data_IF_111679456001
#
_entry.id   IF_111679456001
#
_cell.length_a   1.000
_cell.length_b   1.000
_cell.length_c   1.000
_cell.angle_alpha   90.00
_cell.angle_beta   90.00
_cell.angle_gamma   90.00
#
_symmetry.space_group_name_H-M   'P 1'
#
loop_
_entity.id
_entity.type
_entity.pdbx_description
1 polymer ?
#
# COMPACT_ATOMS: atom_id res chain seq x y z
N UNK A 1 3.51 -0.20 -17.44
CA UNK A 1 3.25 1.01 -16.90
C UNK A 1 4.06 0.77 -15.44
N UNK A 2 4.44 -0.60 -14.80
CA UNK A 2 4.64 -0.53 -13.10
C UNK A 2 6.62 -0.74 -13.82
N UNK A 3 6.91 -1.36 -14.74
CA UNK A 3 8.17 -1.22 -15.25
C UNK A 3 8.83 0.30 -15.44
N UNK A 4 8.26 0.64 -16.06
CA UNK A 4 8.77 1.86 -16.44
C UNK A 4 8.59 3.14 -15.44
N UNK A 5 7.92 2.79 -14.41
CA UNK A 5 7.65 3.71 -13.68
C UNK A 5 8.99 3.50 -12.42
N UNK A 6 9.32 2.51 -12.09
CA UNK A 6 10.51 1.81 -11.59
C UNK A 6 11.69 2.17 -12.15
N UNK A 7 11.76 1.92 -13.30
CA UNK A 7 13.03 2.67 -14.55
C UNK A 7 13.27 4.14 -14.32
N UNK A 8 12.45 5.07 -14.31
CA UNK A 8 12.32 6.46 -13.96
C UNK A 8 12.56 6.72 -12.76
N UNK A 9 12.07 5.85 -11.86
CA UNK A 9 12.53 6.16 -10.42
C UNK A 9 13.78 5.71 -10.16
N UNK A 10 14.37 4.73 -10.33
CA UNK A 10 15.75 4.52 -10.13
C UNK A 10 16.82 5.22 -10.87
N UNK A 11 16.06 5.62 -12.48
CA UNK A 11 17.59 6.86 -13.45
C UNK A 11 17.11 8.56 -12.79
N UNK A 12 16.20 8.60 -12.69
CA UNK A 12 15.70 9.90 -12.15
C UNK A 12 14.94 10.68 -11.34
N UNK A 13 14.80 10.05 -10.15
CA UNK A 13 14.14 9.39 -8.55
C UNK A 13 13.00 9.57 -8.59
N UNK A 14 12.29 9.67 -7.15
CA UNK A 14 11.54 9.26 -7.19
C UNK A 14 10.20 10.44 -7.49
N UNK A 15 10.51 11.51 -7.79
CA UNK A 15 9.44 12.66 -7.62
C UNK A 15 9.00 12.42 -9.42
N UNK A 16 10.32 12.30 -10.55
CA UNK A 16 10.34 12.02 -11.70
C UNK A 16 9.30 10.97 -11.88
N UNK A 17 9.19 10.14 -11.25
CA UNK A 17 8.61 9.06 -11.55
C UNK A 17 7.02 9.38 -11.33
N UNK A 18 6.62 9.69 -10.04
CA UNK A 18 5.27 10.51 -9.53
C UNK A 18 5.04 11.50 -10.56
N UNK A 19 5.95 12.26 -10.99
CA UNK A 19 5.29 12.92 -12.15
C UNK A 19 4.95 12.58 -13.26
N UNK A 20 5.88 11.77 -13.88
CA UNK A 20 5.20 10.81 -14.86
C UNK A 20 4.09 9.83 -14.92
N UNK A 21 3.71 9.33 -13.77
CA UNK A 21 2.93 8.53 -13.49
C UNK A 21 1.30 9.80 -13.34
N UNK A 22 1.11 10.60 -12.59
CA UNK A 22 0.44 11.94 -13.04
C UNK A 22 -0.23 12.27 -14.00
N UNK A 23 1.18 12.07 -15.30
CA UNK A 23 0.84 12.44 -16.94
C UNK A 23 0.09 11.30 -17.36
N UNK A 24 0.14 10.21 -17.34
CA UNK A 24 -0.96 9.38 -17.66
C UNK A 24 -2.44 9.58 -17.73
N UNK A 25 -2.92 9.17 -18.87
CA UNK A 25 -4.21 9.59 -18.93
C UNK A 25 -5.03 8.85 -17.93
N UNK A 26 -6.54 9.67 -17.96
CA UNK A 26 -7.25 9.32 -17.15
C UNK A 26 -7.41 7.52 -16.55
N UNK A 27 -7.67 7.05 -15.65
CA UNK A 27 -7.78 5.67 -15.09
C UNK A 27 -9.10 5.32 -15.46
N UNK A 28 -9.65 4.34 -16.44
CA UNK A 28 -10.87 4.30 -16.96
C UNK A 28 -11.76 3.18 -16.13
N UNK A 29 -10.96 2.26 -15.02
CA UNK A 29 -11.41 1.69 -14.52
C UNK A 29 -11.32 1.81 -13.00
N UNK A 30 -11.70 1.17 -11.96
CA UNK A 30 -11.86 1.17 -10.36
C UNK A 30 -10.18 0.38 -10.33
N UNK A 31 -10.11 -0.80 -10.92
CA UNK A 31 -8.83 -1.87 -10.59
C UNK A 31 -7.30 -0.64 -11.32
N UNK A 32 -7.87 -0.29 -12.38
CA UNK A 32 -6.58 0.53 -12.37
C UNK A 32 -6.39 1.96 -11.95
N UNK A 33 -7.20 2.90 -11.18
CA UNK A 33 -6.95 3.70 -10.47
C UNK A 33 -6.42 3.05 -9.21
N UNK A 34 -7.10 1.65 -8.93
CA UNK A 34 -6.26 1.12 -7.88
C UNK A 34 -4.78 0.51 -7.64
N UNK A 35 -4.76 -0.39 -8.69
CA UNK A 35 -3.13 -0.23 -9.19
C UNK A 35 -2.38 0.69 -9.30
N UNK A 36 -2.57 1.89 -10.18
CA UNK A 36 -2.07 2.98 -9.83
C UNK A 36 -1.60 3.63 -8.37
N UNK A 37 -2.27 4.17 -7.80
CA UNK A 37 -2.27 4.03 -6.09
C UNK A 37 -1.42 2.80 -5.31
N UNK A 38 -1.52 1.84 -5.94
CA UNK A 38 -0.64 0.87 -5.10
C UNK A 38 0.45 1.17 -5.93
N UNK A 39 1.10 1.65 -6.99
CA UNK A 39 2.36 1.55 -7.75
C UNK A 39 3.07 3.08 -6.94
N UNK A 40 2.41 3.97 -6.93
CA UNK A 40 2.90 5.15 -5.86
C UNK A 40 3.30 4.60 -4.62
N UNK A 41 2.97 3.87 -3.77
CA UNK A 41 3.05 3.46 -2.49
C UNK A 41 4.49 2.28 -2.74
N UNK A 42 4.31 1.76 -3.38
CA UNK A 42 5.33 0.95 -3.89
C UNK A 42 6.96 1.69 -4.06
N UNK A 43 6.42 2.42 -5.04
CA UNK A 43 7.94 3.24 -5.08
C UNK A 43 8.19 3.94 -4.39
N UNK A 44 7.72 4.59 -3.47
CA UNK A 44 7.70 5.58 -2.20
C UNK A 44 8.69 4.09 -1.36
N UNK A 45 8.04 3.26 -0.75
CA UNK A 45 8.40 2.38 -0.12
C UNK A 45 10.09 1.56 -0.72
N UNK A 46 10.11 1.51 -1.89
CA UNK A 46 11.55 1.43 -2.68
C UNK A 46 12.36 2.13 -2.21
N UNK A 47 12.20 3.39 -2.61
CA UNK A 47 12.98 4.80 -2.30
C UNK A 47 12.93 5.47 -0.78
N UNK A 48 12.90 4.56 -0.06
CA UNK A 48 13.11 4.54 1.71
C UNK A 48 12.43 5.72 1.84
N UNK A 49 11.06 5.69 1.75
CA UNK A 49 10.36 7.55 1.74
C UNK A 49 8.96 6.37 2.77
N UNK A 50 9.12 6.00 3.59
CA UNK A 50 8.47 5.06 4.42
C UNK A 50 7.04 5.49 4.87
N UNK A 51 7.64 7.24 5.76
CA UNK A 51 6.26 7.60 5.95
C UNK A 51 5.29 8.10 4.74
N UNK A 52 5.78 8.13 3.56
CA UNK A 52 5.12 8.49 2.27
C UNK A 52 4.05 7.40 2.18
N UNK A 53 5.12 6.19 1.54
CA UNK A 53 4.28 4.75 1.97
C UNK A 53 3.47 4.46 2.45
N UNK A 54 3.34 5.00 3.68
CA UNK A 54 2.24 4.41 4.75
C UNK A 54 1.27 5.48 4.54
N UNK A 55 1.51 6.72 4.42
CA UNK A 55 -0.03 7.84 4.18
C UNK A 55 -0.80 7.14 2.96
N UNK A 56 -0.14 6.56 2.14
CA UNK A 56 -0.34 6.44 0.58
C UNK A 56 -1.57 5.21 0.67
N UNK A 57 -0.70 3.93 1.13
CA UNK A 57 -1.45 2.84 1.70
C UNK A 57 -2.91 2.83 2.63
N UNK A 58 -2.49 3.59 3.86
CA UNK A 58 -3.58 3.86 4.35
C UNK A 58 -4.65 4.63 4.23
N UNK A 59 -4.24 5.25 3.30
CA UNK A 59 -5.16 5.87 2.07
C UNK A 59 -6.30 5.34 1.26
N UNK A 60 -4.99 4.13 0.67
CA UNK A 60 -6.08 3.44 -0.32
C UNK A 60 -6.22 2.16 0.64
N UNK A 61 -6.29 1.72 1.87
CA UNK A 61 -7.04 0.76 2.52
C UNK A 61 -8.39 1.02 3.33
N UNK A 62 -8.29 2.85 3.36
CA UNK A 62 -9.50 3.21 3.69
C UNK A 62 -10.96 3.13 2.05
N UNK A 63 -10.62 3.65 1.24
CA UNK A 63 -11.00 3.79 0.07
C UNK A 63 -11.08 1.90 -0.69
N UNK A 64 -10.67 0.39 0.06
CA UNK A 64 -10.19 0.01 -0.35
C UNK A 64 -11.79 -0.96 -0.67
N UNK A 65 -13.16 -0.77 0.22
CA UNK A 65 -14.60 -0.88 0.40
C UNK A 65 -15.12 0.05 -0.90
N UNK A 66 -14.76 1.14 -1.38
CA UNK A 66 -15.36 1.43 -2.42
C UNK A 66 -15.30 1.36 -3.67
N UNK A 67 -13.89 0.00 -4.04
CA UNK A 67 -13.49 -0.19 -5.25
C UNK A 67 -14.30 -1.19 -5.43
N UNK A 68 -15.01 -1.83 -4.56
CA UNK A 68 -15.87 -3.49 -4.46
C UNK A 68 -14.49 -4.35 -4.71
N UNK A 69 -13.37 -4.22 -4.34
CA UNK A 69 -12.28 -5.30 -4.85
C UNK A 69 -12.18 -6.44 -3.82
N UNK A 70 -12.74 -6.37 -2.60
CA UNK A 70 -12.79 -7.72 -2.04
C UNK A 70 -13.52 -8.60 -2.70
N UNK A 71 -14.26 -8.41 -3.91
CA UNK A 71 -15.10 -9.37 -4.67
C UNK A 71 -14.54 -9.86 -6.37
N UNK A 72 -13.93 -8.61 -6.24
CA UNK A 72 -13.02 -8.96 -7.72
C UNK A 72 -11.43 -9.48 -7.90
N UNK A 73 -10.71 -8.89 -6.97
CA UNK A 73 -9.52 -9.21 -6.43
C UNK A 73 -8.58 -9.45 -4.82
N UNK A 74 -8.88 -10.14 -4.42
CA UNK A 74 -8.85 -10.53 -2.76
C UNK A 74 -7.11 -10.86 -2.61
N UNK A 75 -6.79 -11.07 -3.60
CA UNK A 75 -5.33 -10.76 -3.64
C UNK A 75 -4.32 -9.59 -3.61
N UNK A 76 -4.75 -8.31 -4.33
CA UNK A 76 -4.41 -7.19 -4.08
C UNK A 76 -4.53 -6.22 -2.75
N UNK A 77 -6.04 -6.76 -2.24
CA UNK A 77 -6.38 -6.25 -0.89
C UNK A 77 -5.73 -7.09 -0.07
N UNK A 78 -5.02 -8.34 -0.02
CA UNK A 78 -4.28 -8.91 0.80
C UNK A 78 -2.79 -8.30 0.49
N UNK A 79 -2.39 -8.25 -0.21
CA UNK A 79 -0.79 -7.15 -0.49
C UNK A 79 -0.60 -6.18 -0.01
N UNK A 80 -1.65 -4.94 -0.29
CA UNK A 80 -2.35 -3.99 0.67
C UNK A 80 -2.15 -3.85 2.06
N UNK A 81 -2.70 -4.97 2.45
CA UNK A 81 -2.97 -4.81 4.18
C UNK A 81 -1.74 -5.14 4.94
N UNK A 82 -0.84 -6.60 3.87
CA UNK A 82 0.36 -7.00 4.37
C UNK A 82 1.72 -5.79 4.24
N UNK A 83 1.45 -5.03 3.21
CA UNK A 83 2.08 -4.15 3.54
C UNK A 83 2.27 -3.28 4.49
N UNK A 84 0.82 -2.56 4.47
CA UNK A 84 0.04 -1.44 5.58
C UNK A 84 1.03 -2.13 6.91
N UNK A 85 0.42 -3.54 7.47
CA UNK A 85 0.49 -3.70 8.55
C UNK A 85 2.55 -4.14 8.97
N UNK A 86 3.65 -4.64 7.67
CA UNK A 86 4.45 -4.16 7.96
C UNK A 86 5.04 -2.93 8.17
N UNK A 87 4.37 -2.32 7.48
CA UNK A 87 4.82 -0.69 7.92
C UNK A 87 4.56 -0.23 9.35
N UNK A 88 3.05 -0.54 9.71
CA UNK A 88 2.60 -0.03 10.80
C UNK A 88 3.67 -0.83 12.18
N UNK A 89 3.53 -2.30 11.80
CA UNK A 89 4.38 -2.64 12.95
C UNK A 89 6.43 -2.20 12.93
N UNK A 90 6.73 -1.66 11.99
CA UNK A 90 7.89 -0.41 11.94
C UNK A 90 8.13 0.18 12.29
N UNK A 91 6.50 1.29 12.05
CA UNK A 91 6.33 2.24 12.97
C UNK A 91 6.15 2.10 14.44
N UNK A 92 5.57 1.33 14.78
CA UNK A 92 5.21 0.98 16.54
C UNK A 92 6.42 0.82 16.84
N UNK A 93 7.80 0.15 16.47
CA UNK A 93 8.87 -0.06 17.06
C UNK A 93 9.93 1.18 17.28
N UNK A 94 9.52 2.06 16.43
CA UNK A 94 10.35 3.58 16.08
C UNK A 94 9.61 4.73 16.82
N UNK A 95 8.35 4.68 16.92
CA UNK A 95 7.52 5.81 17.79
C UNK A 95 6.50 5.21 19.11
N UNK A 96 7.25 5.28 20.43
CA UNK A 96 6.83 5.23 21.59
C UNK A 96 5.36 5.84 21.87
N UNK A 97 5.32 6.77 21.33
CA UNK A 97 3.86 7.79 22.19
C UNK A 97 2.77 7.64 21.39
N UNK A 98 2.97 6.57 19.77
CA UNK A 98 1.64 6.09 19.13
C UNK A 98 1.57 4.99 19.35
N UNK A 99 2.13 4.32 19.95
CA UNK A 99 2.56 2.42 20.23
C UNK A 99 1.42 1.67 20.33
N UNK A 100 0.52 2.61 21.35
CA UNK A 100 -0.87 1.30 21.52
C UNK A 100 -1.76 1.53 20.65
N UNK A 101 -2.07 2.96 19.87
CA UNK A 101 -2.81 2.80 18.45
C UNK A 101 -1.86 2.28 17.38
N UNK A 102 -0.82 2.62 17.21
CA UNK A 102 -0.91 1.92 15.75
C UNK A 102 -0.30 -0.19 16.40
N UNK A 103 -0.37 -0.16 17.56
CA UNK A 103 -0.79 -2.05 17.94
C UNK A 103 -1.91 -2.17 17.37
N UNK A 104 -3.20 -1.56 18.15
CA UNK A 104 -4.66 -2.15 17.88
C UNK A 104 -4.53 -1.77 16.34
N UNK A 105 -3.87 -1.01 15.86
CA UNK A 105 -4.48 -1.08 13.82
C UNK A 105 -3.11 -2.07 13.26
N UNK A 106 -2.41 -2.65 13.86
CA UNK A 106 -1.45 -3.80 13.64
C UNK A 106 -2.89 -5.51 13.61
N UNK A 107 -3.30 -5.40 14.81
CA UNK A 107 -4.36 -6.00 15.26
C UNK A 107 -5.44 -6.82 14.41
N UNK A 108 -6.15 -5.35 14.21
CA UNK A 108 -7.31 -4.80 13.11
C UNK A 108 -6.46 -5.57 11.61
N UNK A 109 -5.53 -5.25 10.95
CA UNK A 109 -5.10 -5.42 10.02
C UNK A 109 -4.83 -7.17 9.66
N UNK A 110 -4.61 -8.07 11.21
CA UNK A 110 -3.98 -9.34 10.64
C UNK A 110 -5.11 -9.57 11.16
N UNK A 111 -6.40 -9.10 11.39
CA UNK A 111 -7.12 -9.90 11.70
C UNK A 111 -8.14 -10.21 10.11
N UNK A 112 -8.10 -8.99 9.52
CA UNK A 112 -8.60 -8.42 8.34
C UNK A 112 -7.91 -9.62 7.03
N UNK A 113 -6.56 -10.26 7.36
CA UNK A 113 -5.76 -11.05 6.43
C UNK A 113 -6.12 -12.02 6.64
N UNK A 114 -6.72 -12.52 7.74
CA UNK A 114 -7.27 -13.57 8.18
C UNK A 114 -8.15 -14.40 7.92
N UNK A 115 -9.30 -13.14 7.47
CA UNK A 115 -10.39 -13.39 7.26
C UNK A 115 -10.04 -13.52 5.62
N UNK A 116 -9.56 -12.76 5.12
CA UNK A 116 -8.86 -12.84 3.50
C UNK A 116 -8.08 -14.08 3.08
N UNK A 117 -7.47 -14.51 3.35
CA UNK A 117 -6.35 -15.33 3.22
C UNK A 117 -5.99 -16.54 4.82
N UNK A 118 -6.53 -16.80 5.44
CA UNK A 118 -5.77 -17.68 6.80
C UNK A 118 -4.81 -18.20 6.43
N UNK A 119 -4.10 -19.06 5.20
CA UNK A 119 -3.27 -19.79 5.04
C UNK A 119 -1.89 -18.93 5.39
N UNK A 120 -2.01 -17.99 4.60
CA UNK A 120 -1.05 -16.78 3.98
C UNK A 120 -0.93 -15.66 5.69
N UNK A 121 -2.19 -15.83 6.21
CA UNK A 121 -1.88 -14.77 7.26
C UNK A 121 -0.72 -15.45 8.59
N UNK A 122 -0.88 -16.96 8.49
CA UNK A 122 0.06 -17.65 9.54
C UNK A 122 1.31 -17.25 9.39
N UNK A 123 1.85 -16.59 8.48
CA UNK A 123 3.14 -16.34 8.08
C UNK A 123 4.02 -14.56 8.39
N UNK A 124 2.63 -13.83 9.34
CA UNK A 124 3.01 -12.58 10.02
C UNK A 124 3.04 -12.92 11.77
#
# INVERSE_FOLDING_TARGET
>A
MEQQAMEIAGRDGLESAFNWMNNLPDMVTDRQRYLHRMLLARLAEQHGQRDMAFRLLNALNRECDNYRLTGWEPDLVFELKSRLLKLVQQKSVLKDADKTTLNKDADQLLSELTVLHPARALTF
#
